data_IF_928371119345
#
_entry.id   IF_928371119345
#
_cell.length_a   1.000
_cell.length_b   1.000
_cell.length_c   1.000
_cell.angle_alpha   90.00
_cell.angle_beta   90.00
_cell.angle_gamma   90.00
#
_symmetry.space_group_name_H-M   'P 1'
#
loop_
_entity.id
_entity.type
_entity.pdbx_description
1 polymer ?
#
# COMPACT_ATOMS: atom_id res chain seq x y z
N UNK A 1 7.09 -20.64 31.04
CA UNK A 1 6.45 -19.00 30.92
C UNK A 1 7.34 -17.90 29.97
N UNK A 2 8.84 -18.18 30.02
CA UNK A 2 9.58 -17.74 29.57
C UNK A 2 9.54 -17.64 27.52
N UNK A 3 8.99 -19.28 27.32
CA UNK A 3 8.73 -19.68 25.73
C UNK A 3 7.00 -18.10 25.47
N UNK A 4 6.61 -18.27 26.01
CA UNK A 4 5.38 -17.53 25.64
C UNK A 4 5.27 -16.04 25.48
N UNK A 5 6.46 -15.23 26.50
CA UNK A 5 6.97 -14.20 26.44
C UNK A 5 7.86 -13.97 25.31
N UNK A 6 8.88 -14.95 24.83
CA UNK A 6 9.77 -14.51 23.88
C UNK A 6 8.90 -14.43 22.80
N UNK A 7 7.72 -15.71 22.34
CA UNK A 7 7.02 -15.63 21.28
C UNK A 7 6.24 -14.51 20.70
N UNK A 8 5.75 -14.15 22.07
CA UNK A 8 4.91 -13.07 22.04
C UNK A 8 5.37 -11.55 21.24
N UNK A 9 6.77 -11.24 22.17
CA UNK A 9 7.85 -9.97 21.14
C UNK A 9 8.10 -10.77 19.95
N UNK A 10 8.56 -12.06 19.53
CA UNK A 10 8.67 -12.10 18.18
C UNK A 10 7.59 -11.52 17.37
N UNK A 11 6.27 -12.29 17.56
CA UNK A 11 5.34 -11.71 16.75
C UNK A 11 4.59 -10.34 16.65
N UNK A 12 4.47 -9.53 17.93
CA UNK A 12 4.70 -8.18 17.63
C UNK A 12 5.68 -7.49 17.06
N UNK A 13 7.04 -8.19 17.07
CA UNK A 13 8.33 -6.79 16.43
C UNK A 13 7.79 -7.30 14.83
N UNK A 14 7.44 -8.22 14.82
CA UNK A 14 7.10 -8.89 13.11
C UNK A 14 5.70 -8.43 12.48
N UNK A 15 5.12 -8.42 13.52
CA UNK A 15 3.62 -7.19 13.26
C UNK A 15 3.89 -5.99 12.51
N UNK A 16 4.71 -5.44 13.50
CA UNK A 16 4.69 -3.84 13.66
C UNK A 16 5.51 -3.59 12.06
N UNK A 17 6.71 -4.71 12.48
CA UNK A 17 7.05 -4.03 10.72
C UNK A 17 6.83 -4.25 9.61
N UNK A 18 5.96 -5.19 9.56
CA UNK A 18 4.94 -5.87 8.31
C UNK A 18 3.86 -4.48 8.21
N UNK A 19 2.98 -4.07 9.32
CA UNK A 19 2.20 -2.94 9.48
C UNK A 19 2.58 -1.78 9.38
N UNK A 20 4.49 -1.52 9.26
CA UNK A 20 4.90 0.03 9.33
C UNK A 20 5.36 -0.17 8.08
N UNK A 21 6.00 -1.65 7.19
CA UNK A 21 6.12 -1.36 5.22
C UNK A 21 5.01 -1.09 4.94
N UNK A 22 3.84 -1.75 4.89
CA UNK A 22 2.38 -1.57 4.03
C UNK A 22 2.27 -0.07 4.57
N UNK A 23 2.07 0.95 5.34
CA UNK A 23 2.02 1.96 5.77
C UNK A 23 2.76 2.69 4.88
N UNK A 24 3.77 2.44 5.10
CA UNK A 24 4.89 3.63 4.36
C UNK A 24 4.74 3.60 2.80
N UNK A 25 4.33 2.47 2.08
CA UNK A 25 4.12 1.68 0.96
C UNK A 25 2.98 2.50 0.30
N UNK A 26 1.80 2.68 0.99
CA UNK A 26 0.51 3.29 0.75
C UNK A 26 0.90 4.52 0.78
N UNK A 27 1.56 5.07 1.84
CA UNK A 27 1.70 6.67 1.54
C UNK A 27 2.22 7.15 0.64
N UNK A 28 3.68 6.36 0.22
CA UNK A 28 4.29 6.89 -0.76
C UNK A 28 3.33 6.89 -2.42
N UNK A 29 2.95 5.54 -2.67
CA UNK A 29 2.01 5.26 -3.99
C UNK A 29 1.19 6.12 -3.45
N UNK A 30 0.01 6.57 -2.57
CA UNK A 30 -0.79 7.84 -2.47
C UNK A 30 -0.38 8.98 -2.90
N UNK A 31 0.99 9.85 -2.62
CA UNK A 31 1.89 10.89 -2.98
C UNK A 31 2.07 10.78 -4.59
N UNK A 32 2.90 9.75 -4.98
CA UNK A 32 3.06 9.63 -6.69
C UNK A 32 1.85 10.09 -7.14
N UNK A 33 0.36 9.20 -6.98
CA UNK A 33 -0.59 8.85 -7.69
C UNK A 33 -1.06 10.33 -7.95
N UNK A 34 -1.32 11.44 -6.82
CA UNK A 34 -1.29 12.30 -6.31
C UNK A 34 -0.67 13.38 -7.54
N UNK A 35 0.47 13.21 -7.19
CA UNK A 35 1.29 14.34 -7.99
C UNK A 35 1.21 14.20 -9.67
N UNK A 36 0.96 12.78 -10.00
CA UNK A 36 0.99 12.55 -11.43
C UNK A 36 -0.79 12.52 -12.28
N UNK A 37 -1.56 12.42 -11.11
CA UNK A 37 -3.07 12.17 -11.68
C UNK A 37 -4.05 13.42 -10.91
N UNK A 38 -3.67 14.03 -10.03
CA UNK A 38 -3.96 15.23 -9.21
C UNK A 38 -4.69 14.62 -7.81
N UNK A 39 -5.72 15.34 -7.92
CA UNK A 39 -6.59 14.81 -6.27
C UNK A 39 -7.50 13.74 -6.90
N UNK A 40 -7.73 12.53 -6.22
CA UNK A 40 -8.07 11.21 -6.78
C UNK A 40 -9.45 11.05 -5.98
N UNK A 41 -10.25 10.44 -6.67
CA UNK A 41 -11.71 10.10 -5.81
C UNK A 41 -11.45 9.10 -4.71
N UNK A 42 -11.86 9.26 -3.89
CA UNK A 42 -11.69 8.26 -2.37
C UNK A 42 -11.89 7.19 -2.22
N UNK A 43 -12.98 6.39 -2.87
CA UNK A 43 -13.18 5.24 -3.58
C UNK A 43 -11.83 4.63 -3.66
N UNK A 44 -11.15 5.16 -4.90
CA UNK A 44 -9.25 5.21 -5.40
C UNK A 44 -9.04 4.52 -4.02
N UNK A 45 -8.95 6.16 -3.60
CA UNK A 45 -7.92 6.02 -1.96
C UNK A 45 -8.04 4.77 -1.24
N UNK A 46 -9.28 4.64 -1.19
CA UNK A 46 -9.93 3.08 -0.55
C UNK A 46 -8.85 2.05 -0.89
N UNK A 47 -9.92 1.63 -1.92
CA UNK A 47 -9.17 0.53 -2.53
C UNK A 47 -7.61 0.45 -2.63
N UNK A 48 -6.94 1.23 -2.60
CA UNK A 48 -5.31 1.47 -2.55
C UNK A 48 -4.86 1.13 -1.31
N UNK A 49 -5.32 1.59 0.08
CA UNK A 49 -5.41 1.04 1.23
C UNK A 49 -5.27 0.22 1.89
N UNK A 50 -5.96 -0.91 0.87
CA UNK A 50 -6.29 -2.26 0.70
C UNK A 50 -5.46 -2.83 0.41
N UNK A 51 -4.56 -2.56 -0.58
CA UNK A 51 -3.50 -3.59 -1.28
C UNK A 51 -2.55 -4.07 -0.11
N UNK A 52 -1.63 -5.17 -0.74
CA UNK A 52 -1.15 -6.01 0.49
C UNK A 52 -0.02 -4.88 -0.37
N UNK A 53 1.35 -5.50 0.24
CA UNK A 53 2.29 -4.23 -0.05
C UNK A 53 3.08 -5.37 -1.44
N UNK A 54 2.83 -6.47 -2.01
CA UNK A 54 3.50 -6.57 -3.32
C UNK A 54 2.57 -5.89 -4.62
N UNK A 55 1.29 -5.85 -4.18
CA UNK A 55 0.36 -5.23 -4.85
C UNK A 55 0.97 -3.42 -5.25
N UNK A 56 0.76 -2.99 -4.29
CA UNK A 56 1.70 -1.65 -4.16
C UNK A 56 3.10 -1.65 -4.47
N UNK A 57 4.02 -2.28 -4.51
CA UNK A 57 5.42 -2.60 -5.02
C UNK A 57 4.79 -2.82 -6.76
N UNK A 58 3.87 -3.20 -7.26
CA UNK A 58 3.25 -3.54 -8.79
C UNK A 58 2.99 -2.33 -9.09
N UNK A 59 1.99 -1.59 -8.35
CA UNK A 59 1.34 -0.68 -8.46
C UNK A 59 2.61 1.10 -8.89
N UNK A 60 3.49 0.72 -7.88
CA UNK A 60 4.39 1.89 -7.92
C UNK A 60 5.24 1.86 -9.66
N UNK A 61 5.28 0.58 -9.65
CA UNK A 61 5.70 0.66 -11.51
C UNK A 61 4.95 0.76 -12.35
N UNK A 62 3.40 0.66 -12.43
CA UNK A 62 2.32 0.66 -13.15
C UNK A 62 1.95 2.39 -13.15
N UNK A 63 2.14 2.51 -11.91
CA UNK A 63 1.41 4.19 -11.96
C UNK A 63 2.67 5.12 -12.82
N UNK A 64 3.51 4.17 -13.15
CA UNK A 64 4.62 5.43 -14.37
C UNK A 64 4.61 5.19 -15.78
N UNK A 65 3.23 4.65 -15.74
CA UNK A 65 2.43 4.89 -17.18
C UNK A 65 1.43 5.22 -17.49
N UNK A 66 0.71 5.68 -16.05
CA UNK A 66 -1.07 6.32 -15.92
C UNK A 66 -0.50 7.48 -17.17
N UNK A 67 -1.67 7.69 -17.26
CA UNK A 67 -2.42 9.50 -17.72
C UNK A 67 -3.35 9.94 -17.37
N UNK A 68 -4.43 8.70 -16.91
CA UNK A 68 -5.21 9.58 -16.12
C UNK A 68 -6.24 8.59 -15.19
N UNK A 69 -6.83 8.99 -14.31
CA UNK A 69 -7.67 8.25 -13.56
C UNK A 69 -8.18 6.95 -13.35
N UNK A 70 -8.45 7.05 -14.95
CA UNK A 70 -9.21 5.59 -15.49
C UNK A 70 -8.65 4.98 -15.62
N UNK A 71 -7.13 4.96 -15.90
CA UNK A 71 -5.78 4.12 -15.91
C UNK A 71 -5.60 3.39 -14.63
N UNK A 72 -5.47 4.10 -13.62
CA UNK A 72 -5.28 3.74 -12.38
C UNK A 72 -6.84 3.07 -11.88
N UNK A 73 -7.93 3.25 -12.55
CA UNK A 73 -9.05 2.40 -11.81
C UNK A 73 -8.99 0.93 -12.88
N UNK A 74 -8.48 0.87 -13.85
CA UNK A 74 -8.63 -0.44 -14.66
C UNK A 74 -7.69 -0.71 -14.44
N UNK A 75 -6.36 -0.13 -13.55
CA UNK A 75 -5.65 -1.54 -12.78
C UNK A 75 -5.57 -1.95 -11.86
N UNK A 76 -6.52 -1.16 -10.83
CA UNK A 76 -7.33 -1.74 -9.38
C UNK A 76 -8.24 -2.66 -9.86
N UNK A 77 -9.14 -2.91 -10.90
CA UNK A 77 -9.98 -4.21 -11.11
C UNK A 77 -9.12 -5.24 -11.44
N UNK A 78 -8.27 -5.63 -11.87
CA UNK A 78 -7.05 -6.87 -12.02
C UNK A 78 -6.86 -7.53 -11.01
#
# INVERSE_FOLDING_TARGET
MQKGVQKGLQQGLQQGLDRGKQQEAVLIVMRQLTLRLGLLDPVLQQQIEELSITRLEELSEALLNFETATDLAVWLEK
#
